data_IF_859652893597
#
_entry.id   IF_859652893597
#
_cell.length_a   1.000
_cell.length_b   1.000
_cell.length_c   1.000
_cell.angle_alpha   90.00
_cell.angle_beta   90.00
_cell.angle_gamma   90.00
#
_symmetry.space_group_name_H-M   'P 1'
#
loop_
_entity.id
_entity.type
_entity.pdbx_description
1 polymer ?
#
# COMPACT_ATOMS: atom_id res chain seq x y z
N UNK A 1 -27.49 -3.99 -6.99
CA UNK A 1 -27.18 -3.66 -5.99
C UNK A 1 -26.80 -1.96 -5.93
N UNK A 2 -26.83 -0.98 -4.66
CA UNK A 2 -26.39 -0.04 -4.50
C UNK A 2 -24.98 0.34 -4.51
N UNK A 3 -24.36 0.91 -5.08
CA UNK A 3 -22.89 0.93 -5.58
C UNK A 3 -21.98 1.56 -4.30
N UNK A 4 -21.32 0.44 -3.28
CA UNK A 4 -20.87 1.16 -1.93
C UNK A 4 -19.57 1.54 -2.07
N UNK A 5 -19.08 2.72 -2.52
CA UNK A 5 -17.89 3.47 -2.98
C UNK A 5 -17.36 3.01 -1.58
N UNK A 6 -17.33 3.17 -0.30
CA UNK A 6 -16.76 2.85 1.03
C UNK A 6 -16.32 1.72 1.10
N UNK A 7 -17.07 0.78 0.84
CA UNK A 7 -16.72 -0.66 1.25
C UNK A 7 -15.82 -1.06 0.03
N UNK A 8 -16.26 -0.69 -0.71
CA UNK A 8 -14.78 -0.95 -2.10
C UNK A 8 -13.90 -0.29 -1.87
N UNK A 9 -13.57 1.06 -1.14
CA UNK A 9 -12.74 1.73 -1.04
C UNK A 9 -11.65 1.03 0.38
N UNK A 10 -12.55 0.91 1.40
CA UNK A 10 -12.05 -0.47 2.07
C UNK A 10 -11.62 -1.10 2.44
N UNK A 11 -12.25 -2.44 1.24
CA UNK A 11 -11.75 -3.60 0.58
C UNK A 11 -10.42 -3.46 -0.11
N UNK A 12 -10.28 -2.70 -1.07
CA UNK A 12 -8.93 -2.55 -1.93
C UNK A 12 -8.22 -2.21 -0.65
N UNK A 13 -8.17 -1.42 0.14
CA UNK A 13 -7.16 -1.37 0.80
C UNK A 13 -6.51 -1.94 1.83
N UNK A 14 -7.50 -2.71 1.94
CA UNK A 14 -7.22 -4.06 2.97
C UNK A 14 -6.80 -5.07 1.90
N UNK A 15 -7.17 -5.17 0.74
CA UNK A 15 -6.11 -6.27 0.04
C UNK A 15 -4.93 -5.32 -0.71
N UNK A 16 -4.50 -4.60 -0.57
CA UNK A 16 -3.04 -4.04 -0.81
C UNK A 16 -2.32 -3.87 0.31
N UNK A 17 -2.78 -3.35 2.25
CA UNK A 17 -2.22 -3.84 2.90
C UNK A 17 -1.80 -5.07 3.20
N UNK A 18 -2.55 -6.36 2.92
CA UNK A 18 -2.75 -7.75 3.03
C UNK A 18 -1.24 -7.84 2.00
N UNK A 19 -0.98 -7.64 1.35
CA UNK A 19 -0.54 -8.02 -0.11
C UNK A 19 0.94 -7.23 0.31
N UNK A 20 0.94 -6.04 1.08
CA UNK A 20 2.21 -5.00 1.33
C UNK A 20 2.89 -6.35 2.41
N UNK A 21 1.92 -6.61 3.55
CA UNK A 21 2.49 -7.61 4.80
C UNK A 21 2.99 -8.77 4.26
N UNK A 22 2.33 -9.44 2.88
CA UNK A 22 2.74 -11.16 2.68
C UNK A 22 3.74 -10.40 1.56
N UNK A 23 4.07 -9.41 1.06
CA UNK A 23 5.46 -9.06 0.16
C UNK A 23 6.75 -9.13 1.09
N UNK A 24 6.66 -8.83 2.29
CA UNK A 24 7.92 -8.66 3.40
C UNK A 24 7.59 -10.04 4.12
N UNK A 25 6.17 -10.99 4.14
CA UNK A 25 6.46 -12.11 4.93
C UNK A 25 7.83 -13.58 3.52
N UNK A 26 7.23 -13.17 2.56
CA UNK A 26 7.68 -14.01 0.95
C UNK A 26 9.12 -13.55 1.47
N UNK A 27 9.78 -12.46 1.89
CA UNK A 27 11.36 -12.62 1.82
C UNK A 27 11.42 -12.88 2.62
N UNK A 28 11.12 -13.23 4.02
CA UNK A 28 11.66 -14.13 5.07
C UNK A 28 11.71 -15.18 5.12
N UNK A 29 10.75 -15.89 4.10
CA UNK A 29 10.54 -16.93 4.07
C UNK A 29 11.50 -17.94 4.11
N UNK A 30 12.78 -17.55 3.26
CA UNK A 30 14.27 -18.72 3.28
C UNK A 30 14.68 -18.15 4.58
N UNK A 31 14.67 -17.44 5.80
CA UNK A 31 15.39 -17.71 6.85
C UNK A 31 14.49 -19.22 7.49
N UNK A 32 13.16 -19.61 7.25
CA UNK A 32 12.64 -20.26 7.99
C UNK A 32 13.03 -21.87 7.38
N UNK A 33 14.04 -21.80 6.38
CA UNK A 33 14.60 -22.88 5.67
C UNK A 33 16.08 -22.79 6.09
N UNK A 34 16.23 -22.33 6.57
CA UNK A 34 18.32 -22.31 7.16
C UNK A 34 18.72 -21.63 5.87
N UNK A 35 17.90 -20.72 4.85
CA UNK A 35 18.90 -20.07 4.00
C UNK A 35 19.10 -18.44 4.32
N UNK A 36 20.01 -17.50 3.54
CA UNK A 36 20.35 -16.19 3.90
C UNK A 36 18.63 -15.74 2.99
N UNK A 37 18.56 -14.25 3.63
CA UNK A 37 17.92 -13.35 3.10
C UNK A 37 18.73 -12.59 1.90
N UNK A 38 18.42 -11.87 1.21
CA UNK A 38 18.86 -10.79 0.15
C UNK A 38 19.03 -9.68 1.04
N UNK A 39 20.31 -9.52 1.55
CA UNK A 39 20.45 -8.15 2.28
C UNK A 39 20.69 -7.26 1.52
N UNK A 40 19.84 -5.95 1.52
CA UNK A 40 20.47 -4.67 0.08
C UNK A 40 21.26 -3.61 1.18
N UNK A 41 20.94 -3.39 2.16
CA UNK A 41 21.94 -2.91 3.16
C UNK A 41 22.66 -3.88 4.51
N UNK A 42 23.08 -4.04 4.67
CA UNK A 42 24.15 -4.06 6.48
C UNK A 42 23.86 -2.95 7.43
N UNK A 43 23.24 -3.33 8.39
CA UNK A 43 23.09 -2.27 9.49
C UNK A 43 24.15 -2.96 10.84
N UNK A 44 24.41 -2.00 11.39
CA UNK A 44 25.30 -2.20 12.98
C UNK A 44 24.73 -2.40 13.82
N UNK A 45 23.65 -1.28 14.00
CA UNK A 45 22.81 -1.22 15.39
C UNK A 45 21.19 -0.69 14.67
N UNK A 46 20.74 -0.37 15.51
CA UNK A 46 19.04 0.13 15.33
C UNK A 46 19.05 1.37 14.80
N UNK A 47 19.32 1.84 14.98
CA UNK A 47 19.70 3.79 14.59
C UNK A 47 19.99 3.93 13.14
N UNK A 48 20.80 2.87 12.49
CA UNK A 48 21.30 2.84 11.19
C UNK A 48 19.98 2.52 10.13
N UNK A 49 18.85 1.94 10.90
CA UNK A 49 17.60 1.70 10.55
C UNK A 49 16.25 2.25 11.12
N UNK A 50 16.38 2.99 11.80
CA UNK A 50 15.60 3.87 12.68
C UNK A 50 14.69 4.44 11.37
N UNK A 51 15.19 5.20 10.59
CA UNK A 51 14.08 5.88 9.84
C UNK A 51 13.39 5.07 8.86
N UNK A 52 14.00 3.94 8.45
CA UNK A 52 13.22 3.11 7.77
C UNK A 52 12.11 2.31 8.78
N UNK A 53 12.47 1.89 9.58
CA UNK A 53 11.15 1.31 10.65
C UNK A 53 9.87 2.62 10.81
N UNK A 54 10.17 4.05 10.97
CA UNK A 54 9.31 4.99 10.94
C UNK A 54 8.60 4.67 9.43
N UNK A 55 9.26 4.64 8.50
CA UNK A 55 8.79 5.01 7.12
C UNK A 55 8.00 3.76 7.04
N UNK A 56 7.79 2.74 7.20
CA UNK A 56 6.92 1.52 7.14
C UNK A 56 6.18 1.49 8.42
N UNK A 57 6.03 1.79 9.50
CA UNK A 57 5.05 2.31 10.36
C UNK A 57 3.85 3.18 9.68
N UNK A 58 4.59 4.29 9.24
CA UNK A 58 3.61 5.39 8.74
C UNK A 58 3.15 5.21 7.13
N UNK A 59 3.62 4.11 6.62
CA UNK A 59 3.20 3.84 5.28
C UNK A 59 2.25 2.73 5.47
N UNK A 60 2.26 2.10 6.86
CA UNK A 60 0.69 0.96 6.99
C UNK A 60 -0.10 1.65 7.76
N UNK A 61 0.21 2.89 8.82
CA UNK A 61 -1.43 3.35 9.72
C UNK A 61 -1.77 4.46 8.47
N UNK A 62 -1.05 4.89 8.22
CA UNK A 62 -1.75 6.34 6.88
C UNK A 62 -2.79 5.27 6.58
N UNK A 63 -3.07 4.74 5.96
CA UNK A 63 -3.95 3.78 4.81
C UNK A 63 -5.01 3.12 6.25
N UNK A 64 -4.52 2.59 6.95
CA UNK A 64 -5.94 1.77 8.09
C UNK A 64 -6.41 3.47 8.84
N UNK A 65 -5.86 4.85 8.93
CA UNK A 65 -6.42 5.86 9.38
C UNK A 65 -7.43 6.36 8.69
N UNK A 66 -7.16 6.29 7.03
CA UNK A 66 -7.66 6.67 6.00
C UNK A 66 -9.07 5.19 5.61
N UNK A 67 -8.84 4.16 6.21
CA UNK A 67 -9.97 3.19 5.94
C UNK A 67 -10.97 3.56 7.49
N UNK A 68 -10.49 3.86 8.64
CA UNK A 68 -11.02 4.06 9.49
C UNK A 68 -12.20 5.72 9.44
N UNK A 69 -11.29 6.84 8.56
CA UNK A 69 -12.07 8.02 8.34
C UNK A 69 -13.35 7.49 7.20
N UNK A 70 -12.66 6.68 6.58
CA UNK A 70 -13.92 6.51 4.91
C UNK A 70 -14.99 5.40 5.66
N UNK A 71 -14.67 5.11 6.49
CA UNK A 71 -15.93 4.34 7.44
C UNK A 71 -16.97 5.20 7.96
N UNK A 72 -16.62 6.24 8.55
CA UNK A 72 -17.28 7.40 9.33
C UNK A 72 -17.07 8.87 9.05
N UNK A 73 -16.85 9.37 7.59
CA UNK A 73 -16.64 10.34 6.74
C UNK A 73 -16.94 10.87 5.92
N UNK A 74 -17.66 11.42 4.99
CA UNK A 74 -18.17 11.72 4.01
C UNK A 74 -18.17 12.92 3.16
N UNK A 75 -17.17 14.05 3.78
CA UNK A 75 -17.33 14.95 3.31
C UNK A 75 -16.34 15.47 2.19
N UNK A 76 -16.88 16.15 1.23
CA UNK A 76 -16.39 16.54 -0.09
C UNK A 76 -14.63 17.03 0.14
N UNK A 77 -14.56 17.41 1.01
CA UNK A 77 -12.98 17.60 1.24
C UNK A 77 -12.46 16.41 1.39
N UNK A 78 -12.54 15.68 2.30
CA UNK A 78 -11.96 14.02 3.07
C UNK A 78 -11.74 13.41 1.25
N UNK A 79 -12.87 13.64 0.59
CA UNK A 79 -12.46 12.75 -0.22
C UNK A 79 -11.48 12.93 -1.26
N UNK A 80 -11.37 14.44 -1.47
CA UNK A 80 -10.42 14.56 -2.30
C UNK A 80 -9.18 14.68 -1.75
N UNK A 81 -8.88 14.39 -0.45
CA UNK A 81 -7.28 14.48 0.48
C UNK A 81 -7.23 12.84 0.26
N UNK A 82 -8.00 11.80 0.52
CA UNK A 82 -8.41 10.80 0.19
C UNK A 82 -7.70 10.49 -1.38
N UNK A 83 -8.82 11.08 -2.24
CA UNK A 83 -8.20 10.61 -3.37
C UNK A 83 -6.43 11.05 -3.78
N UNK A 84 -6.02 12.13 -3.33
CA UNK A 84 -4.71 12.57 -3.17
C UNK A 84 -4.27 11.42 -2.50
N UNK A 85 -4.10 10.92 -1.88
CA UNK A 85 -3.59 9.93 -0.84
C UNK A 85 -3.41 8.51 -1.70
N UNK A 86 -4.65 7.97 -2.21
CA UNK A 86 -4.29 6.67 -2.87
C UNK A 86 -3.78 6.84 -4.06
N UNK A 87 -3.53 8.48 -5.10
CA UNK A 87 -2.37 8.45 -6.22
C UNK A 87 -1.25 8.68 -5.29
N UNK A 88 -0.70 9.30 -4.72
CA UNK A 88 1.07 9.10 -3.72
C UNK A 88 1.10 7.32 -3.04
N UNK A 89 0.17 6.34 -2.57
CA UNK A 89 0.46 4.96 -2.43
C UNK A 89 1.06 4.51 -3.58
N UNK A 90 -0.05 4.93 -5.07
CA UNK A 90 0.60 4.85 -6.17
C UNK A 90 1.85 4.65 -6.65
N UNK A 91 2.14 5.81 -7.00
CA UNK A 91 3.51 5.93 -7.13
C UNK A 91 4.83 5.82 -6.39
N UNK A 92 4.27 5.69 -5.16
CA UNK A 92 5.24 5.30 -4.11
C UNK A 92 5.13 3.67 -4.49
N UNK A 93 4.28 2.90 -4.74
CA UNK A 93 4.09 1.24 -5.16
C UNK A 93 4.81 0.93 -6.31
N UNK A 94 5.29 2.26 -7.47
CA UNK A 94 5.49 1.99 -8.62
C UNK A 94 6.77 2.14 -8.27
N UNK A 95 7.61 3.16 -7.58
CA UNK A 95 9.00 3.52 -7.42
C UNK A 95 9.30 2.36 -6.77
N UNK A 96 8.61 1.50 -6.12
CA UNK A 96 9.18 0.35 -5.30
C UNK A 96 9.28 -0.68 -5.96
N UNK A 97 8.48 -1.18 -7.15
CA UNK A 97 8.51 -1.89 -7.73
C UNK A 97 9.88 -2.19 -8.83
N UNK A 98 10.08 -0.32 -9.06
CA UNK A 98 11.25 -0.63 -9.92
C UNK A 98 12.48 -0.25 -9.37
N UNK A 99 12.42 -0.23 -8.09
CA UNK A 99 14.15 -0.40 -7.08
C UNK A 99 13.80 -2.03 -7.25
N UNK A 100 12.86 -2.76 -7.15
CA UNK A 100 12.66 -4.25 -6.60
C UNK A 100 13.54 -4.90 -8.09
N UNK A 101 13.68 -4.29 -9.41
CA UNK A 101 13.94 -4.59 -10.80
C UNK A 101 15.61 -4.78 -10.45
N UNK A 102 16.53 -3.84 -9.26
CA UNK A 102 17.48 -3.56 -9.33
C UNK A 102 18.25 -4.55 -8.13
N UNK A 103 17.21 -5.22 -7.13
CA UNK A 103 18.08 -5.91 -6.43
C UNK A 103 18.45 -7.20 -7.36
N UNK A 104 19.35 -8.08 -6.43
CA UNK A 104 20.23 -9.28 -7.11
C UNK A 104 19.95 -10.22 -5.70
N UNK A 105 19.83 -11.11 -6.10
CA UNK A 105 19.29 -11.43 -7.42
C UNK A 105 17.77 -11.32 -7.41
N UNK A 106 17.52 -11.43 -8.76
CA UNK A 106 15.65 -10.87 -9.23
C UNK A 106 14.94 -11.88 -8.49
N UNK A 107 14.39 -11.55 -7.49
CA UNK A 107 12.77 -12.56 -7.54
C UNK A 107 11.72 -12.13 -7.94
N UNK A 108 11.29 -13.07 -9.12
CA UNK A 108 10.15 -13.07 -10.03
C UNK A 108 9.07 -12.89 -9.37
N UNK A 109 8.74 -13.73 -8.48
CA UNK A 109 7.77 -14.07 -7.05
C UNK A 109 7.32 -12.80 -6.32
N UNK A 110 8.28 -11.98 -5.90
CA UNK A 110 8.30 -10.12 -5.41
C UNK A 110 7.77 -9.76 -6.71
N UNK A 111 8.30 -9.46 -7.97
CA UNK A 111 7.75 -8.40 -8.90
C UNK A 111 6.29 -9.04 -9.23
N UNK A 112 5.99 -10.18 -9.25
CA UNK A 112 4.41 -10.31 -9.80
C UNK A 112 3.87 -9.70 -8.88
N UNK A 113 4.25 -9.96 -7.44
CA UNK A 113 3.23 -9.64 -6.34
C UNK A 113 2.86 -8.28 -6.22
N UNK A 114 4.10 -7.13 -6.71
CA UNK A 114 4.38 -6.01 -6.62
C UNK A 114 3.60 -5.16 -8.25
N UNK A 115 3.75 -6.10 -9.21
CA UNK A 115 2.83 -5.28 -9.82
C UNK A 115 1.44 -5.64 -10.17
N UNK A 116 1.07 -6.77 -9.00
CA UNK A 116 -0.46 -6.68 -8.65
C UNK A 116 -0.73 -5.98 -7.75
N UNK A 117 -0.02 -5.46 -6.70
CA UNK A 117 -0.32 -4.26 -5.92
C UNK A 117 -0.58 -2.79 -6.56
N UNK A 118 0.03 -2.76 -7.24
CA UNK A 118 0.26 -1.94 -8.58
C UNK A 118 -1.25 -1.79 -8.84
N UNK A 119 -1.23 -2.80 -9.67
CA UNK A 119 -2.83 -2.68 -10.29
C UNK A 119 -4.13 -2.49 -9.34
N UNK A 120 -4.26 -3.10 -7.76
CA UNK A 120 -4.97 -2.81 -6.92
C UNK A 120 -4.92 -1.35 -6.88
N UNK A 121 -3.80 -0.65 -6.55
CA UNK A 121 -3.52 0.56 -6.18
C UNK A 121 -4.56 1.68 -7.09
N UNK A 122 -3.93 0.94 -8.80
CA UNK A 122 -4.75 1.92 -9.66
C UNK A 122 -6.17 1.56 -9.44
N UNK A 123 -6.67 0.23 -9.68
CA UNK A 123 -8.35 0.25 -9.17
C UNK A 123 -8.71 0.93 -7.93
N UNK A 124 -8.57 1.18 -6.69
CA UNK A 124 -8.39 1.81 -5.78
C UNK A 124 -8.46 3.51 -5.82
N UNK A 125 -7.59 4.27 -6.83
CA UNK A 125 -7.51 5.03 -7.61
C UNK A 125 -8.87 5.63 -8.37
N UNK A 126 -9.31 4.57 -9.63
CA UNK A 126 -10.34 4.56 -10.43
C UNK A 126 -11.48 4.65 -9.22
N UNK A 127 -11.50 3.88 -8.12
CA UNK A 127 -12.96 3.49 -7.46
C UNK A 127 -12.95 5.25 -5.91
N UNK A 128 -11.76 5.65 -5.87
CA UNK A 128 -11.91 6.88 -5.46
C UNK A 128 -11.96 8.27 -5.70
N UNK A 129 -11.58 7.89 -7.29
CA UNK A 129 -12.10 9.18 -8.04
C UNK A 129 -13.73 9.63 -8.67
N UNK A 130 -14.01 8.02 -8.70
CA UNK A 130 -15.80 7.83 -8.83
C UNK A 130 -16.29 7.93 -7.57
N UNK A 131 -16.03 7.70 -6.70
CA UNK A 131 -16.54 8.77 -5.43
C UNK A 131 -16.65 10.23 -5.31
N UNK A 132 -15.17 10.64 -5.55
CA UNK A 132 -14.71 12.18 -5.30
C UNK A 132 -15.87 12.99 -6.04
N UNK A 133 -16.23 12.11 -7.56
CA UNK A 133 -17.58 12.70 -8.88
C UNK A 133 -18.76 12.64 -7.89
N UNK A 134 -19.24 11.77 -6.94
CA UNK A 134 -20.26 11.77 -6.82
C UNK A 134 -21.02 12.80 -5.68
N UNK A 135 -22.26 13.81 -6.28
CA UNK A 135 -22.98 14.64 -5.90
C UNK A 135 -22.83 14.81 -4.37
N UNK A 136 -22.55 15.25 -3.39
CA UNK A 136 -22.65 15.43 -2.30
C UNK A 136 -23.89 15.67 -1.57
N UNK A 137 -24.47 14.98 -1.01
CA UNK A 137 -25.87 15.23 -0.21
C UNK A 137 -25.27 15.52 1.17
N UNK A 138 -26.03 17.02 1.12
CA UNK A 138 -25.84 17.23 2.40
C UNK A 138 -27.07 16.55 3.39
N UNK A 139 -26.96 15.90 4.17
CA UNK A 139 -27.82 15.43 5.21
C UNK A 139 -28.15 15.92 5.81
#
# INVERSE_FOLDING_TARGET
MAVNYRERIITLWSVFLLGMLFHTQLNLIPLFHGLPVVESQKATNIDEIAVIMWLMLGFFVIPMLAMIATAFTDSKRYRMIHFGLTIFYSIMNLLHLLLDLFVQPLLWYQIVLMVFLLLVGLLLNLTAFQWLRLPFKAN
#
